data_IF_356953341241
#
_entry.id   IF_356953341241
#
_cell.length_a   1.000
_cell.length_b   1.000
_cell.length_c   1.000
_cell.angle_alpha   90.00
_cell.angle_beta   90.00
_cell.angle_gamma   90.00
#
_symmetry.space_group_name_H-M   'P 1'
#
loop_
_entity.id
_entity.type
_entity.pdbx_description
1 polymer ?
#
# COMPACT_ATOMS: atom_id res chain seq x y z
N UNK A 1 19.48 -53.18 18.27
CA UNK A 1 19.17 -51.53 18.59
C UNK A 1 20.10 -50.03 17.67
N UNK A 2 20.89 -50.78 16.93
CA UNK A 2 21.47 -49.46 15.40
C UNK A 2 20.69 -49.04 14.68
N UNK A 3 19.63 -49.63 14.50
CA UNK A 3 18.37 -49.48 13.53
C UNK A 3 17.60 -48.44 14.00
N UNK A 4 17.12 -48.66 14.97
CA UNK A 4 15.85 -47.74 15.98
C UNK A 4 16.56 -45.79 15.63
N UNK A 5 17.69 -46.31 16.19
CA UNK A 5 18.59 -44.96 16.99
C UNK A 5 18.79 -43.85 14.89
N UNK A 6 18.99 -44.79 13.74
CA UNK A 6 19.28 -44.13 12.55
C UNK A 6 17.86 -43.10 11.75
N UNK A 7 16.84 -43.93 12.15
CA UNK A 7 15.25 -43.63 12.28
C UNK A 7 14.82 -42.49 13.31
N UNK A 8 14.93 -42.77 14.57
CA UNK A 8 14.67 -41.31 15.51
C UNK A 8 15.57 -40.32 14.92
N UNK A 9 16.68 -40.47 14.43
CA UNK A 9 17.31 -39.47 13.95
C UNK A 9 17.48 -38.38 12.82
N UNK A 10 16.60 -39.03 12.28
CA UNK A 10 16.16 -38.69 10.59
C UNK A 10 15.05 -38.14 10.97
N UNK A 11 14.27 -38.56 11.69
CA UNK A 11 12.72 -38.19 12.49
C UNK A 11 12.72 -36.49 12.93
N UNK A 12 13.69 -36.36 14.00
CA UNK A 12 14.60 -35.14 14.76
C UNK A 12 14.80 -34.58 13.57
N UNK A 13 15.56 -34.57 12.97
CA UNK A 13 15.96 -33.82 11.99
C UNK A 13 15.57 -33.08 11.04
N UNK A 14 14.07 -34.02 10.54
CA UNK A 14 12.94 -33.72 9.66
C UNK A 14 11.99 -32.59 10.44
N UNK A 15 12.08 -33.23 11.74
CA UNK A 15 10.99 -32.23 12.38
C UNK A 15 11.59 -30.78 12.84
N UNK A 16 13.09 -31.20 13.07
CA UNK A 16 13.52 -29.44 13.34
C UNK A 16 14.01 -28.88 11.70
N UNK A 17 14.08 -29.39 10.42
CA UNK A 17 13.81 -28.53 9.30
C UNK A 17 12.75 -28.70 9.45
N UNK A 18 11.45 -28.97 9.56
CA UNK A 18 9.99 -27.95 9.54
C UNK A 18 9.92 -27.14 10.43
N UNK A 19 10.46 -27.01 11.81
CA UNK A 19 10.31 -25.86 12.85
C UNK A 19 11.34 -24.73 11.96
N UNK A 20 12.60 -25.03 11.18
CA UNK A 20 13.35 -23.95 11.02
C UNK A 20 13.13 -23.62 9.47
N UNK A 21 11.87 -24.67 8.75
CA UNK A 21 11.27 -23.13 7.74
C UNK A 21 10.35 -22.89 8.81
N UNK A 22 11.36 -21.48 8.85
CA UNK A 22 10.56 -20.27 9.58
C UNK A 22 9.00 -20.11 9.04
N UNK A 23 7.88 -20.17 9.01
CA UNK A 23 6.27 -19.89 8.98
C UNK A 23 6.63 -18.06 9.28
N UNK A 24 7.25 -17.89 8.14
CA UNK A 24 6.80 -16.19 8.45
C UNK A 24 6.32 -15.80 8.56
N UNK A 25 5.90 -16.14 9.90
CA UNK A 25 4.36 -15.15 10.58
C UNK A 25 4.61 -14.01 10.50
N UNK A 26 3.68 -13.14 9.75
CA UNK A 26 3.69 -11.60 9.38
C UNK A 26 3.78 -11.31 10.62
N UNK A 27 4.46 -10.29 11.12
CA UNK A 27 4.67 -9.42 12.22
C UNK A 27 3.32 -8.66 12.24
N UNK A 28 2.94 -9.70 13.67
CA UNK A 28 1.32 -8.66 13.96
C UNK A 28 0.99 -7.31 13.63
N UNK A 29 0.29 -6.69 12.69
CA UNK A 29 0.41 -5.57 12.45
C UNK A 29 -0.10 -4.46 13.34
N UNK A 30 -0.59 -5.27 14.55
CA UNK A 30 -1.12 -4.65 15.71
C UNK A 30 0.42 -4.07 16.31
N UNK A 31 1.07 -4.98 16.19
CA UNK A 31 2.77 -4.90 16.77
C UNK A 31 3.52 -3.96 16.09
N UNK A 32 3.37 -3.62 14.83
CA UNK A 32 4.17 -2.48 13.97
C UNK A 32 3.53 -1.31 14.84
N UNK A 33 2.47 -1.00 14.53
CA UNK A 33 1.96 0.35 15.26
C UNK A 33 2.00 0.62 16.06
N UNK A 34 1.85 -0.70 17.35
CA UNK A 34 1.88 -0.41 18.52
C UNK A 34 3.34 -0.02 19.60
N UNK A 35 4.18 -0.13 18.89
CA UNK A 35 5.53 0.66 19.23
C UNK A 35 5.66 2.23 19.27
N UNK A 36 4.77 2.68 18.45
CA UNK A 36 4.57 4.41 18.58
C UNK A 36 3.56 4.51 19.03
N UNK A 37 3.03 4.39 20.04
CA UNK A 37 1.39 5.10 20.83
C UNK A 37 1.98 5.95 21.52
N UNK A 38 3.46 6.38 21.56
CA UNK A 38 4.07 7.29 22.72
C UNK A 38 4.45 8.47 21.72
N UNK A 39 4.59 8.13 20.69
CA UNK A 39 4.91 9.51 19.79
C UNK A 39 4.16 10.41 19.93
N UNK A 40 4.33 11.51 20.23
CA UNK A 40 4.08 12.58 19.77
C UNK A 40 4.08 13.30 19.05
N UNK A 41 2.87 14.55 18.52
CA UNK A 41 2.49 15.20 17.91
C UNK A 41 2.21 16.49 17.97
N UNK A 42 2.95 17.37 17.51
CA UNK A 42 3.50 18.86 17.85
C UNK A 42 2.07 19.65 17.50
N UNK A 43 1.57 19.76 16.23
CA UNK A 43 0.61 20.25 15.74
C UNK A 43 -0.69 20.16 16.59
N UNK A 44 -1.54 21.13 16.97
CA UNK A 44 -2.80 20.87 17.63
C UNK A 44 -3.99 20.27 17.17
N UNK A 45 -4.96 19.78 17.41
CA UNK A 45 -6.13 19.06 16.46
C UNK A 45 -7.31 20.40 15.94
N UNK A 46 -7.25 21.33 16.79
CA UNK A 46 -7.57 22.84 16.52
C UNK A 46 -6.83 23.31 14.87
N UNK A 47 -5.82 23.64 15.06
CA UNK A 47 -4.62 23.91 13.79
C UNK A 47 -4.70 23.07 13.08
N UNK A 48 -5.48 21.34 12.89
CA UNK A 48 -5.09 20.39 11.95
C UNK A 48 -6.12 21.02 11.04
N UNK A 49 -7.67 21.23 12.14
CA UNK A 49 -8.72 21.48 11.59
C UNK A 49 -9.23 22.76 10.62
N UNK A 50 -8.20 23.68 11.06
CA UNK A 50 -8.04 25.10 10.21
C UNK A 50 -7.07 25.19 9.28
N UNK A 51 -5.92 24.46 9.65
CA UNK A 51 -4.91 25.07 8.50
C UNK A 51 -4.35 23.47 7.60
N UNK A 52 -5.54 22.15 8.17
CA UNK A 52 -4.79 20.54 6.91
C UNK A 52 -3.68 20.38 8.16
N UNK A 53 -3.45 19.04 7.58
CA UNK A 53 -2.04 18.32 8.53
C UNK A 53 -0.90 18.74 8.04
N UNK A 54 0.11 19.13 9.08
CA UNK A 54 1.33 19.37 8.86
C UNK A 54 2.47 18.81 9.45
N UNK A 55 3.41 17.99 9.49
CA UNK A 55 3.90 16.71 9.38
C UNK A 55 5.27 17.52 9.69
N UNK A 56 5.64 17.07 10.82
CA UNK A 56 7.16 17.16 10.67
C UNK A 56 7.74 16.04 10.60
N UNK A 57 9.39 16.00 10.14
CA UNK A 57 10.02 15.24 9.99
C UNK A 57 10.31 14.02 10.26
N UNK A 58 10.22 14.38 11.76
CA UNK A 58 10.13 13.06 12.97
C UNK A 58 9.12 12.26 12.63
N UNK A 59 7.51 12.78 12.60
CA UNK A 59 6.72 12.29 12.19
C UNK A 59 6.91 11.30 10.89
N UNK A 60 7.33 12.14 10.24
CA UNK A 60 7.08 11.61 8.77
C UNK A 60 8.05 9.90 8.51
N UNK A 61 9.23 10.30 9.42
CA UNK A 61 10.02 9.08 9.42
C UNK A 61 9.40 7.86 10.45
N UNK A 62 8.55 8.09 11.48
CA UNK A 62 8.10 7.08 11.90
C UNK A 62 7.35 6.05 11.29
N UNK A 63 6.23 7.63 10.18
CA UNK A 63 5.29 6.83 9.50
C UNK A 63 5.91 6.00 8.62
N UNK A 64 7.39 6.33 7.71
CA UNK A 64 7.74 5.18 6.65
C UNK A 64 8.61 4.37 7.01
N UNK A 65 8.71 4.36 8.36
CA UNK A 65 9.43 2.96 9.48
C UNK A 65 8.07 2.27 9.29
N UNK A 66 6.77 2.44 9.74
CA UNK A 66 5.49 1.81 10.04
C UNK A 66 5.39 1.01 8.01
N UNK A 67 5.36 2.09 7.37
CA UNK A 67 5.63 1.81 5.95
C UNK A 67 6.03 0.67 5.70
N UNK A 68 7.72 0.48 5.65
CA UNK A 68 8.43 -0.04 5.19
C UNK A 68 8.33 -1.63 6.02
N UNK A 69 7.81 -1.28 7.34
CA UNK A 69 7.45 -2.31 8.06
C UNK A 69 6.24 -3.53 7.62
N UNK A 70 4.92 -2.53 7.18
CA UNK A 70 3.98 -3.16 6.26
C UNK A 70 4.60 -3.82 4.93
N UNK A 71 5.13 -2.91 4.49
CA UNK A 71 5.75 -3.52 2.90
C UNK A 71 6.77 -4.97 2.82
N UNK A 72 7.60 -5.05 3.83
CA UNK A 72 8.09 -6.06 3.51
C UNK A 72 7.45 -7.49 4.34
N UNK A 73 6.46 -7.33 4.64
CA UNK A 73 5.47 -8.55 5.01
C UNK A 73 4.45 -9.23 4.18
N UNK A 74 4.06 -10.30 4.81
CA UNK A 74 2.66 -11.00 3.73
C UNK A 74 1.18 -10.81 4.52
N UNK A 75 0.61 -10.08 4.10
CA UNK A 75 -0.09 -9.38 4.71
C UNK A 75 -2.04 -9.93 4.49
N UNK A 76 -2.37 -10.85 4.85
CA UNK A 76 -3.81 -11.34 4.61
C UNK A 76 -4.47 -10.44 4.98
N UNK A 77 -6.27 -10.23 4.14
CA UNK A 77 -7.58 -10.25 4.78
C UNK A 77 -7.49 -10.15 6.24
N UNK A 78 -7.45 -11.16 7.01
CA UNK A 78 -7.69 -11.40 8.22
C UNK A 78 -6.87 -10.56 9.28
N UNK A 79 -5.56 -10.42 8.71
CA UNK A 79 -4.74 -9.46 9.01
C UNK A 79 -5.34 -7.82 9.21
N UNK A 80 -5.35 -7.71 7.98
CA UNK A 80 -6.34 -6.24 7.54
C UNK A 80 -7.36 -5.91 8.58
N UNK A 81 -8.22 -6.72 8.91
CA UNK A 81 -9.25 -7.05 10.16
C UNK A 81 -8.80 -6.38 11.33
N UNK A 82 -7.71 -7.27 11.94
CA UNK A 82 -7.02 -7.16 13.04
C UNK A 82 -6.36 -5.74 13.20
N UNK A 83 -5.79 -5.39 12.06
CA UNK A 83 -4.98 -3.93 11.77
C UNK A 83 -5.94 -2.69 12.34
N UNK A 84 -7.48 -2.51 11.66
CA UNK A 84 -8.71 -1.71 11.87
C UNK A 84 -8.37 -2.07 13.64
N UNK A 85 -8.79 -3.14 14.15
CA UNK A 85 -9.27 -3.00 14.92
C UNK A 85 -8.31 -2.44 16.05
N UNK A 86 -7.21 -2.21 15.98
CA UNK A 86 -5.89 -1.66 16.90
C UNK A 86 -5.65 -0.59 16.80
N UNK A 87 -5.77 -0.03 15.26
CA UNK A 87 -5.91 1.75 15.00
C UNK A 87 -7.16 1.95 15.92
N UNK A 88 -8.18 1.71 15.65
CA UNK A 88 -9.02 2.03 16.29
C UNK A 88 -9.15 2.11 17.82
N UNK A 89 -8.72 1.47 18.04
CA UNK A 89 -8.31 0.87 19.89
C UNK A 89 -7.10 1.61 20.66
N UNK A 90 -6.19 2.46 19.92
CA UNK A 90 -5.23 2.92 20.62
C UNK A 90 -5.78 4.43 20.85
N UNK A 91 -4.84 4.64 21.69
CA UNK A 91 -5.14 5.95 22.74
C UNK A 91 -3.92 6.80 22.29
N UNK A 92 -3.79 6.84 20.81
CA UNK A 92 -2.58 7.71 20.49
C UNK A 92 -2.87 8.57 19.48
N UNK A 93 -2.28 9.90 19.76
CA UNK A 93 -2.71 11.04 18.69
C UNK A 93 -1.78 10.82 17.67
N UNK A 94 -1.04 10.51 17.69
CA UNK A 94 0.27 9.78 16.42
C UNK A 94 -0.65 8.72 15.36
N UNK A 95 -1.26 8.10 15.91
CA UNK A 95 -1.57 6.95 15.51
C UNK A 95 -3.23 7.33 14.98
N UNK A 96 -4.33 7.86 15.64
CA UNK A 96 -5.62 7.97 15.06
C UNK A 96 -4.93 9.19 13.99
N UNK A 97 -4.01 10.25 14.11
CA UNK A 97 -3.90 11.30 12.96
C UNK A 97 -3.36 10.65 11.63
N UNK A 98 -2.67 9.40 11.69
CA UNK A 98 -2.17 8.87 10.19
C UNK A 98 -2.65 7.27 10.19
N UNK A 99 -4.34 7.16 10.69
CA UNK A 99 -4.43 5.97 10.68
C UNK A 99 -5.25 5.85 8.89
N UNK A 100 -5.31 6.19 8.52
CA UNK A 100 -5.88 6.54 6.77
C UNK A 100 -4.90 5.71 6.39
N UNK A 101 -3.31 6.50 6.21
CA UNK A 101 -2.22 6.65 5.95
C UNK A 101 -1.75 4.80 5.87
N UNK A 102 -1.92 4.50 7.25
CA UNK A 102 -1.72 3.28 7.68
C UNK A 102 -2.43 2.09 7.39
N UNK A 103 -4.11 2.49 6.85
CA UNK A 103 -4.98 1.38 6.36
C UNK A 103 -4.58 1.27 5.08
N UNK A 104 -4.21 2.39 4.00
CA UNK A 104 -3.68 2.09 3.20
C UNK A 104 -2.70 1.78 2.58
N UNK A 105 -1.64 1.79 3.33
CA UNK A 105 -0.29 1.05 3.17
C UNK A 105 -0.88 -0.32 3.48
N UNK A 106 -1.82 -0.91 4.63
CA UNK A 106 -2.22 -2.35 4.77
C UNK A 106 -2.51 -3.28 3.08
N UNK A 107 -3.63 -2.22 3.54
CA UNK A 107 -4.46 -2.52 1.91
C UNK A 107 -3.45 -2.75 0.82
N UNK A 108 -2.37 -1.77 0.30
CA UNK A 108 -1.59 -1.87 -0.73
C UNK A 108 -0.85 -3.13 -0.79
N UNK A 109 -0.25 -4.28 0.31
CA UNK A 109 0.45 -5.16 -0.05
C UNK A 109 -0.74 -6.40 0.70
N UNK A 110 -1.82 -6.40 0.03
CA UNK A 110 -2.98 -7.62 0.50
C UNK A 110 -2.67 -8.37 -1.32
N UNK A 111 -2.42 -10.06 -0.41
CA UNK A 111 -1.86 -10.59 -1.43
C UNK A 111 -3.65 -11.48 -1.62
N UNK A 112 -4.06 -11.75 -1.14
CA UNK A 112 -5.62 -13.14 -0.98
C UNK A 112 -6.56 -12.33 -1.36
N UNK A 113 -7.68 -13.13 -1.68
CA UNK A 113 -9.17 -12.53 -2.44
C UNK A 113 -9.88 -12.63 -1.33
N UNK A 114 -10.34 -11.04 -0.64
CA UNK A 114 -11.10 -10.55 0.51
C UNK A 114 -12.45 -11.12 -0.25
N UNK A 115 -13.57 -11.36 0.91
CA UNK A 115 -14.44 -11.43 0.72
C UNK A 115 -15.46 -10.31 -0.15
N UNK A 116 -16.29 -10.48 -1.31
CA UNK A 116 -16.29 -9.99 -2.43
C UNK A 116 -17.07 -8.40 -1.64
N UNK A 117 -18.09 -8.85 -0.98
CA UNK A 117 -19.02 -7.35 -0.35
C UNK A 117 -18.34 -6.43 0.58
N UNK A 118 -16.24 -7.25 1.17
CA UNK A 118 -15.84 -6.76 1.49
C UNK A 118 -14.63 -5.78 0.88
N UNK A 119 -14.37 -6.80 -0.53
CA UNK A 119 -13.70 -6.03 -1.56
C UNK A 119 -13.86 -4.68 -1.60
N UNK A 120 -15.51 -5.00 -2.19
CA UNK A 120 -16.33 -2.99 -2.55
C UNK A 120 -16.08 -2.51 -1.56
N UNK A 121 -16.59 -2.42 -0.42
CA UNK A 121 -16.46 -1.84 0.65
C UNK A 121 -14.60 -1.05 0.82
N UNK A 122 -13.73 -1.69 0.39
CA UNK A 122 -12.39 -1.30 1.08
C UNK A 122 -11.98 -0.36 -0.27
N UNK A 123 -12.53 -0.96 -1.55
CA UNK A 123 -12.58 -0.12 -2.76
C UNK A 123 -13.43 0.73 -3.12
N UNK A 124 -13.94 1.04 -2.45
CA UNK A 124 -14.95 2.48 -2.17
C UNK A 124 -14.50 3.56 -0.73
N UNK A 125 -13.33 2.80 -0.20
CA UNK A 125 -12.41 3.42 0.79
C UNK A 125 -11.65 4.28 0.06
N UNK A 126 -10.43 3.21 -0.68
CA UNK A 126 -9.68 3.75 -1.71
C UNK A 126 -10.39 4.94 -2.59
N UNK A 127 -11.46 4.80 -3.19
CA UNK A 127 -11.96 5.69 -4.25
C UNK A 127 -12.27 7.08 -3.66
N UNK A 128 -12.56 7.21 -1.70
CA UNK A 128 -12.50 8.08 -1.32
C UNK A 128 -11.27 8.97 -0.80
N UNK A 129 -10.28 8.24 -0.73
CA UNK A 129 -9.14 8.58 -0.49
C UNK A 129 -8.05 9.22 -1.77
N UNK A 130 -8.76 8.36 -2.97
CA UNK A 130 -8.01 9.35 -4.18
C UNK A 130 -8.89 10.89 -4.43
N UNK A 131 -9.03 11.22 -3.52
CA UNK A 131 -9.79 12.48 -3.67
C UNK A 131 -9.40 13.31 -2.25
N UNK A 132 -8.07 12.76 -1.64
CA UNK A 132 -7.69 13.58 -0.64
C UNK A 132 -6.61 14.63 -1.07
N UNK A 133 -7.14 15.85 -0.27
CA UNK A 133 -6.09 17.39 -0.30
C UNK A 133 -5.02 17.08 0.75
N UNK A 134 -4.49 15.73 1.32
CA UNK A 134 -3.33 15.33 1.72
C UNK A 134 -2.52 14.74 0.99
N UNK A 135 -1.28 14.94 0.22
CA UNK A 135 -0.49 14.60 -0.92
C UNK A 135 0.21 13.24 -0.24
N UNK A 136 0.39 12.72 1.02
CA UNK A 136 0.63 11.85 1.87
C UNK A 136 -0.60 10.80 1.36
N UNK A 137 -1.52 11.11 1.96
CA UNK A 137 -2.73 9.98 1.90
C UNK A 137 -3.28 10.01 0.49
N UNK A 138 -2.96 10.93 -0.38
CA UNK A 138 -3.41 10.58 -1.75
C UNK A 138 -2.35 9.59 -3.05
N UNK A 139 -1.26 9.99 -2.52
CA UNK A 139 -0.04 9.09 -2.50
C UNK A 139 -0.01 7.48 -2.00
N UNK A 140 -0.55 7.36 -0.94
CA UNK A 140 -1.09 6.20 -0.64
C UNK A 140 -2.20 5.21 -1.00
N UNK A 141 -2.99 6.48 -1.36
CA UNK A 141 -4.79 5.82 -2.37
C UNK A 141 -4.22 5.33 -3.24
N UNK A 142 -3.67 6.16 -4.03
CA UNK A 142 -2.94 5.33 -5.22
C UNK A 142 -2.15 3.97 -5.34
N UNK A 143 -1.29 3.83 -4.09
CA UNK A 143 -0.66 2.67 -4.25
C UNK A 143 -1.55 1.42 -3.90
N UNK A 144 -2.66 1.70 -3.33
CA UNK A 144 -3.95 0.96 -2.59
C UNK A 144 -4.70 0.61 -3.79
N UNK A 145 -4.90 1.28 -4.72
CA UNK A 145 -5.45 0.33 -6.00
C UNK A 145 -5.09 -1.01 -6.55
N UNK A 146 -3.74 -0.91 -6.51
CA UNK A 146 -2.64 -2.00 -6.95
C UNK A 146 -3.38 -3.85 -6.86
N UNK A 147 -3.61 -4.24 -5.74
CA UNK A 147 -4.24 -5.33 -4.66
C UNK A 147 -5.13 -5.46 -6.04
N UNK A 148 -6.40 -4.86 -6.17
CA UNK A 148 -7.41 -4.99 -6.74
C UNK A 148 -7.33 -5.55 -8.27
N UNK A 149 -6.57 -4.65 -9.23
CA UNK A 149 -6.15 -4.91 -10.26
C UNK A 149 -7.77 -4.54 -11.49
N UNK A 150 -8.36 -3.31 -11.11
CA UNK A 150 -9.78 -3.35 -11.55
C UNK A 150 -9.82 -2.35 -12.43
N UNK A 151 -9.92 -2.20 -13.71
CA UNK A 151 -9.94 -1.02 -14.66
C UNK A 151 -10.88 0.29 -14.14
N UNK A 152 -11.70 0.33 -13.02
CA UNK A 152 -12.90 1.05 -12.34
C UNK A 152 -11.77 2.34 -11.64
N UNK A 153 -10.30 2.02 -11.53
CA UNK A 153 -9.20 2.62 -10.60
C UNK A 153 -8.80 3.81 -12.20
N UNK A 154 -9.17 3.60 -12.93
CA UNK A 154 -8.30 4.04 -14.06
C UNK A 154 -8.87 5.91 -14.49
N UNK A 155 -9.77 6.17 -14.15
CA UNK A 155 -10.42 7.20 -14.53
C UNK A 155 -9.78 8.52 -13.35
N UNK A 156 -10.15 7.61 -12.51
CA UNK A 156 -9.00 8.23 -11.03
C UNK A 156 -7.71 8.60 -11.22
N UNK A 157 -7.54 7.43 -11.37
CA UNK A 157 -5.76 7.84 -11.57
C UNK A 157 -5.51 8.60 -12.80
N UNK A 158 -5.97 8.52 -14.08
CA UNK A 158 -5.79 9.28 -15.04
C UNK A 158 -6.32 10.86 -14.65
N UNK A 159 -6.79 11.15 -13.99
CA UNK A 159 -7.20 12.25 -13.18
C UNK A 159 -6.00 12.75 -12.35
N UNK A 160 -5.72 12.32 -11.62
CA UNK A 160 -4.49 12.68 -10.86
C UNK A 160 -3.40 12.98 -11.46
N UNK A 161 -2.89 12.01 -12.08
CA UNK A 161 -1.78 12.47 -13.56
C UNK A 161 -1.97 13.69 -14.06
N UNK A 162 -2.99 13.83 -15.02
CA UNK A 162 -3.47 15.79 -15.78
C UNK A 162 -3.50 16.47 -14.49
N UNK A 163 -4.19 16.40 -13.47
CA UNK A 163 -4.24 17.56 -12.29
C UNK A 163 -3.26 18.02 -11.63
N UNK A 164 -2.40 16.68 -11.31
CA UNK A 164 -1.11 17.21 -10.44
C UNK A 164 0.16 17.82 -10.95
N UNK A 165 0.05 18.62 -11.74
CA UNK A 165 0.99 19.74 -12.46
C UNK A 165 2.28 19.55 -11.89
N UNK A 166 2.34 20.30 -10.44
CA UNK A 166 2.95 20.83 -9.77
C UNK A 166 3.83 19.65 -8.71
N UNK A 167 3.50 18.19 -9.21
CA UNK A 167 3.49 16.89 -7.99
C UNK A 167 4.24 16.24 -9.34
N UNK A 168 5.41 16.23 -9.78
CA UNK A 168 5.92 15.22 -10.42
C UNK A 168 6.01 13.82 -10.01
N UNK A 169 6.58 13.60 -8.59
CA UNK A 169 6.44 12.42 -7.95
C UNK A 169 5.57 11.64 -7.68
N UNK A 170 4.12 12.50 -7.24
CA UNK A 170 2.84 11.81 -7.12
C UNK A 170 2.11 11.64 -8.93
N UNK A 171 2.61 12.10 -9.83
CA UNK A 171 2.16 11.88 -10.93
C UNK A 171 3.04 10.59 -11.59
N UNK A 172 4.39 10.70 -11.35
CA UNK A 172 5.06 8.95 -11.56
C UNK A 172 4.86 8.49 -10.73
N UNK A 173 4.43 7.87 -9.50
CA UNK A 173 4.07 7.20 -9.12
C UNK A 173 2.71 6.78 -9.47
N UNK A 174 2.00 7.57 -9.50
CA UNK A 174 0.03 6.84 -10.30
C UNK A 174 0.66 6.23 -11.52
N UNK A 175 1.35 6.95 -13.09
CA UNK A 175 2.20 6.06 -13.49
C UNK A 175 2.60 4.54 -13.58
N UNK A 176 3.26 4.84 -12.83
CA UNK A 176 3.79 3.49 -12.38
C UNK A 176 2.68 2.58 -11.50
N UNK A 177 1.57 3.02 -10.76
CA UNK A 177 0.65 1.85 -10.15
C UNK A 177 -0.64 1.50 -11.31
N UNK A 178 -0.61 2.80 -12.52
CA UNK A 178 -1.59 2.22 -13.79
C UNK A 178 -1.18 1.47 -14.29
N UNK A 179 -0.21 0.99 -14.52
CA UNK A 179 0.94 -0.12 -14.95
C UNK A 179 -0.03 -1.42 -14.42
N UNK A 180 0.09 -1.55 -13.10
CA UNK A 180 -0.70 -3.08 -12.47
C UNK A 180 -1.59 -3.16 -13.23
N UNK A 181 -2.73 -1.90 -13.76
CA UNK A 181 -4.14 -2.40 -13.71
C UNK A 181 -3.97 -3.13 -15.21
N UNK A 182 -4.00 -4.69 -15.11
CA UNK A 182 -4.00 -4.94 -16.79
C UNK A 182 -4.96 -5.17 -17.29
N UNK A 183 -4.64 -4.80 -18.76
CA UNK A 183 -5.64 -4.73 -19.72
C UNK A 183 -5.12 -4.15 -21.01
N UNK A 184 -6.38 -3.80 -22.03
CA UNK A 184 -6.83 -2.72 -22.97
C UNK A 184 -6.36 -1.23 -22.34
N UNK A 185 -7.92 -1.34 -21.20
CA UNK A 185 -8.23 0.52 -20.84
C UNK A 185 -6.99 0.98 -20.51
N UNK A 186 -6.16 0.03 -19.34
CA UNK A 186 -4.73 0.87 -19.46
C UNK A 186 -3.78 1.69 -20.93
N UNK A 187 -3.65 0.66 -21.32
CA UNK A 187 -2.98 1.33 -22.91
C UNK A 187 -3.79 2.46 -23.55
N UNK A 188 -4.98 2.39 -23.63
CA UNK A 188 -5.96 3.32 -23.95
C UNK A 188 -6.09 4.72 -22.98
N UNK A 189 -5.83 5.06 -21.38
CA UNK A 189 -5.50 5.73 -20.42
C UNK A 189 -4.30 5.98 -20.82
N UNK A 190 -2.84 5.34 -21.41
CA UNK A 190 -1.76 5.88 -21.28
C UNK A 190 -1.70 7.09 -22.63
N UNK A 191 -2.59 6.17 -23.80
CA UNK A 191 -2.56 7.27 -24.96
C UNK A 191 -2.68 8.49 -24.91
N UNK A 192 -4.26 8.19 -24.07
CA UNK A 192 -5.02 9.90 -23.61
C UNK A 192 -4.12 10.71 -22.72
N UNK A 193 -3.61 10.17 -21.44
CA UNK A 193 -2.60 10.99 -20.80
C UNK A 193 -1.58 11.80 -21.70
N UNK A 194 -0.78 11.16 -22.24
CA UNK A 194 0.01 11.68 -23.41
C UNK A 194 -0.30 12.78 -24.30
N UNK A 195 -1.60 13.02 -24.59
CA UNK A 195 -2.39 13.75 -25.76
C UNK A 195 -2.53 15.02 -24.55
N UNK A 196 -2.65 14.95 -23.41
CA UNK A 196 -3.17 15.63 -22.23
C UNK A 196 -1.62 16.23 -21.47
N UNK A 197 -0.42 16.33 -21.20
CA UNK A 197 0.17 16.22 -20.25
C UNK A 197 1.84 16.36 -21.53
N UNK A 198 2.35 17.70 -21.03
CA UNK A 198 3.53 18.15 -21.71
C UNK A 198 4.84 17.62 -21.19
N UNK A 199 4.81 16.91 -20.16
CA UNK A 199 6.67 16.72 -19.48
C UNK A 199 7.28 15.51 -19.94
N UNK A 200 8.23 15.98 -20.96
CA UNK A 200 8.58 15.23 -21.48
C UNK A 200 8.82 13.80 -20.78
N UNK A 201 9.92 14.01 -19.42
CA UNK A 201 9.88 12.85 -19.08
C UNK A 201 8.83 12.17 -18.53
N UNK A 202 7.38 12.48 -18.12
CA UNK A 202 6.59 11.44 -17.94
C UNK A 202 6.40 11.08 -19.23
N UNK A 203 6.11 11.59 -20.41
CA UNK A 203 5.47 11.23 -21.91
C UNK A 203 6.29 9.53 -22.14
N UNK A 204 7.65 10.12 -21.55
CA UNK A 204 9.15 8.87 -21.72
C UNK A 204 8.87 8.15 -20.93
N UNK A 205 8.88 7.78 -19.89
CA UNK A 205 7.88 7.00 -18.89
C UNK A 205 6.53 5.93 -18.97
N UNK A 206 5.98 6.86 -19.95
CA UNK A 206 4.61 6.51 -20.31
C UNK A 206 5.38 5.46 -21.68
N UNK A 207 5.96 6.00 -22.46
CA UNK A 207 5.98 5.07 -23.56
C UNK A 207 7.03 3.79 -23.46
N UNK A 208 7.95 3.66 -22.29
CA UNK A 208 8.57 2.90 -21.54
C UNK A 208 7.11 1.50 -20.92
N UNK A 209 6.32 2.07 -20.04
CA UNK A 209 5.60 0.98 -19.80
C UNK A 209 4.85 0.72 -20.82
N UNK A 210 4.04 1.13 -21.67
CA UNK A 210 3.36 1.14 -23.32
C UNK A 210 4.67 0.00 -23.72
N UNK A 211 5.80 -0.16 -23.95
CA UNK A 211 6.42 -0.81 -24.86
C UNK A 211 7.02 -2.23 -23.73
N UNK A 212 6.99 -2.26 -22.41
CA UNK A 212 6.46 -3.44 -21.71
C UNK A 212 5.46 -4.09 -21.87
N UNK A 213 4.78 -3.48 -22.24
CA UNK A 213 3.48 -3.86 -22.41
C UNK A 213 3.54 -5.26 -23.72
N UNK A 214 3.74 -4.37 -24.91
CA UNK A 214 3.59 -5.00 -26.13
C UNK A 214 4.24 -6.32 -25.81
N UNK A 215 6.05 -6.26 -25.02
CA UNK A 215 6.76 -7.46 -25.13
C UNK A 215 6.30 -8.90 -24.38
N UNK A 216 5.31 -8.34 -23.30
CA UNK A 216 4.81 -9.63 -22.86
C UNK A 216 3.17 -10.04 -23.83
N UNK A 217 2.90 -9.41 -24.80
CA UNK A 217 1.78 -10.58 -25.44
C UNK A 217 2.32 -10.93 -26.89
N UNK A 218 3.67 -10.86 -26.99
CA UNK A 218 4.63 -11.45 -27.71
C UNK A 218 4.89 -12.58 -27.29
#
# INVERSE_FOLDING_TARGET
MKIHMLVFRRLVINLALVLLCRVSYANDACSVIGKYVNVGVEQSEISEKIFGIEREMSELRYVAEIENSIGNDHYEYHDYEKFIKCIDGYDSRFIKRNSTYFKLSLISVLKNKMPVSEEKRIMKYVIKELHSDDNLILGQAVRATVPFNNDMFIPYLKDIIINNKNNRGLQKLTIDMLSYISGSKTREAFNEIKNEISDPKLINLIDNRLNKFNDMYH
#
